data_IF_664089638748
#
_entry.id   IF_664089638748
#
_cell.length_a   1.000
_cell.length_b   1.000
_cell.length_c   1.000
_cell.angle_alpha   90.00
_cell.angle_beta   90.00
_cell.angle_gamma   90.00
#
_symmetry.space_group_name_H-M   'P 1'
#
loop_
_entity.id
_entity.type
_entity.pdbx_description
1 polymer ?
#
# COMPACT_ATOMS: atom_id res chain seq x y z
N UNK A 1 10.56 62.73 -3.29
CA UNK A 1 9.29 62.90 -3.74
C UNK A 1 8.19 62.15 -3.37
N UNK A 2 7.69 61.78 -2.03
CA UNK A 2 6.97 60.93 -1.68
C UNK A 2 5.38 60.76 -2.86
N UNK A 3 4.93 59.73 -2.80
CA UNK A 3 3.88 59.81 -3.56
C UNK A 3 2.81 58.49 -2.77
N UNK A 4 1.90 59.18 -1.60
CA UNK A 4 0.72 59.22 -1.21
C UNK A 4 -0.49 58.48 -2.45
N UNK A 5 -1.13 57.41 -2.13
CA UNK A 5 -1.63 56.65 -3.25
C UNK A 5 -2.97 56.42 -2.12
N UNK A 6 -4.30 56.81 -2.37
CA UNK A 6 -5.65 57.49 -1.59
C UNK A 6 -6.02 55.55 -1.60
N UNK A 7 -6.22 55.30 -0.52
CA UNK A 7 -7.20 54.41 -0.07
C UNK A 7 -8.74 54.91 -0.18
N UNK A 8 -9.20 53.52 -0.69
CA UNK A 8 -10.73 53.88 -1.21
C UNK A 8 -11.59 52.32 -0.72
N UNK A 9 -12.38 52.35 0.31
CA UNK A 9 -12.94 51.47 0.84
C UNK A 9 -14.22 51.52 0.25
N UNK A 10 -14.44 50.33 -0.53
CA UNK A 10 -15.57 49.43 -0.99
C UNK A 10 -16.78 49.34 0.27
N UNK A 11 -18.05 49.40 0.70
CA UNK A 11 -19.09 49.38 1.58
C UNK A 11 -19.39 48.45 1.57
N UNK A 12 -20.47 47.62 2.04
CA UNK A 12 -21.22 46.78 2.79
C UNK A 12 -22.33 46.22 1.57
N UNK A 13 -22.51 44.90 1.38
CA UNK A 13 -23.88 44.66 1.65
C UNK A 13 -24.22 43.45 2.67
N UNK A 14 -24.56 43.16 3.54
CA UNK A 14 -25.33 42.13 4.40
C UNK A 14 -26.59 41.99 3.69
N UNK A 15 -27.66 40.83 4.18
CA UNK A 15 -28.78 40.32 4.19
C UNK A 15 -29.06 39.06 4.66
N UNK A 16 -30.04 38.53 5.49
CA UNK A 16 -30.26 37.96 6.75
C UNK A 16 -30.43 36.42 6.80
N UNK A 17 -30.74 36.00 7.73
CA UNK A 17 -31.32 35.18 8.56
C UNK A 17 -32.60 34.48 9.00
N UNK A 18 -33.55 33.61 8.09
CA UNK A 18 -34.79 33.61 8.36
C UNK A 18 -34.72 32.06 9.49
N UNK A 19 -35.21 31.93 10.50
CA UNK A 19 -35.12 30.76 11.52
C UNK A 19 -37.22 30.90 11.32
N UNK A 20 -37.52 29.75 11.35
CA UNK A 20 -39.23 29.20 11.31
C UNK A 20 -38.59 27.98 11.90
N UNK A 21 -39.32 27.43 13.24
CA UNK A 21 -39.36 26.42 13.83
C UNK A 21 -41.20 25.93 13.67
N UNK A 22 -41.37 24.60 13.74
CA UNK A 22 -43.10 24.29 14.04
C UNK A 22 -42.66 23.01 14.90
N UNK A 23 -43.31 22.67 16.02
CA UNK A 23 -43.40 21.94 16.91
C UNK A 23 -44.87 21.00 16.66
N UNK A 24 -45.27 19.74 16.80
CA UNK A 24 -45.48 18.89 17.42
C UNK A 24 -47.75 18.82 17.04
N UNK A 25 -48.14 18.11 16.38
CA UNK A 25 -49.39 18.24 16.85
C UNK A 25 -49.82 16.46 16.14
N UNK A 26 -50.90 16.09 17.31
CA UNK A 26 -50.92 14.37 17.09
C UNK A 26 -52.48 14.50 15.83
N UNK A 27 -52.77 13.00 15.43
CA UNK A 27 -54.39 12.91 15.92
C UNK A 27 -54.39 11.52 16.53
N UNK A 28 -55.18 11.59 17.51
CA UNK A 28 -55.61 10.18 18.26
C UNK A 28 -57.18 10.37 17.88
N UNK A 29 -57.79 9.19 17.04
CA UNK A 29 -58.88 8.55 17.89
C UNK A 29 -58.81 7.14 17.23
N UNK A 30 -59.42 6.16 17.59
CA UNK A 30 -59.57 4.53 17.35
C UNK A 30 -61.06 3.80 16.56
N UNK A 31 -61.51 2.67 16.75
CA UNK A 31 -60.95 1.61 16.94
C UNK A 31 -60.99 0.45 15.95
N UNK A 32 -60.68 -0.46 16.55
CA UNK A 32 -60.64 -1.83 16.98
C UNK A 32 -60.05 -3.09 16.66
N UNK A 33 -59.33 -3.81 17.12
CA UNK A 33 -59.36 -4.88 18.00
C UNK A 33 -58.22 -5.35 19.32
N UNK A 34 -58.48 -5.90 20.65
CA UNK A 34 -57.51 -5.73 21.18
C UNK A 34 -58.04 -7.74 22.00
N UNK A 35 -57.26 -8.46 23.25
CA UNK A 35 -55.72 -8.04 22.95
C UNK A 35 -55.41 -9.89 23.23
N UNK A 36 -53.78 -10.32 23.77
CA UNK A 36 -53.77 -11.57 24.74
C UNK A 36 -52.66 -12.10 23.78
N UNK A 37 -51.44 -12.76 24.42
CA UNK A 37 -50.69 -12.45 25.56
C UNK A 37 -50.12 -13.45 25.18
N UNK A 38 -48.92 -13.46 26.33
CA UNK A 38 -47.87 -14.42 26.84
C UNK A 38 -46.46 -15.35 26.05
N UNK A 39 -45.23 -14.76 26.04
CA UNK A 39 -44.40 -15.83 26.57
C UNK A 39 -44.40 -17.37 26.52
N UNK A 40 -43.31 -18.05 25.50
CA UNK A 40 -42.20 -19.18 26.32
C UNK A 40 -41.18 -19.10 25.39
N UNK A 41 -39.76 -19.30 26.31
CA UNK A 41 -39.21 -20.46 26.90
C UNK A 41 -38.99 -21.41 25.47
N UNK A 42 -37.66 -21.74 25.24
CA UNK A 42 -36.64 -22.13 25.96
C UNK A 42 -36.08 -23.22 25.32
N UNK A 43 -35.24 -24.36 24.80
CA UNK A 43 -34.94 -25.84 24.48
C UNK A 43 -34.83 -25.84 23.09
N UNK A 44 -33.89 -26.16 22.72
CA UNK A 44 -33.38 -27.64 23.22
C UNK A 44 -31.43 -27.76 22.79
N UNK A 45 -30.54 -28.03 23.16
CA UNK A 45 -29.42 -28.90 23.07
C UNK A 45 -29.67 -30.02 21.99
N UNK A 46 -29.08 -30.47 21.34
CA UNK A 46 -28.52 -31.89 20.37
C UNK A 46 -27.62 -32.14 20.72
N UNK A 47 -27.02 -33.40 21.66
CA UNK A 47 -26.44 -34.73 21.96
C UNK A 47 -26.95 -35.54 21.53
N UNK A 48 -26.20 -36.27 20.67
CA UNK A 48 -26.17 -37.77 20.23
C UNK A 48 -24.80 -38.24 19.89
N UNK A 49 -24.78 -39.00 20.54
CA UNK A 49 -23.51 -40.07 20.88
C UNK A 49 -23.53 -41.34 20.13
N UNK A 50 -22.49 -41.69 19.28
CA UNK A 50 -22.19 -43.78 18.99
C UNK A 50 -20.94 -43.01 17.97
N UNK A 51 -19.94 -44.00 18.63
CA UNK A 51 -19.27 -45.25 18.44
C UNK A 51 -19.16 -45.83 16.92
N UNK A 52 -17.71 -46.51 17.31
CA UNK A 52 -16.77 -47.24 16.80
C UNK A 52 -16.88 -48.08 15.25
N UNK A 53 -16.05 -48.18 14.60
CA UNK A 53 -15.35 -49.54 14.34
C UNK A 53 -14.29 -49.42 12.97
N UNK A 54 -13.43 -50.11 13.15
CA UNK A 54 -12.36 -50.35 12.70
C UNK A 54 -12.39 -51.43 10.57
N UNK A 55 -11.96 -50.74 9.84
CA UNK A 55 -11.46 -50.99 8.92
C UNK A 55 -10.08 -50.53 8.07
N UNK A 56 -9.05 -52.03 8.28
CA UNK A 56 -8.15 -51.77 7.12
C UNK A 56 -8.28 -51.27 5.70
N UNK A 57 -7.34 -50.77 4.93
CA UNK A 57 -7.33 -50.87 3.31
C UNK A 57 -5.95 -49.87 2.56
N UNK A 58 -5.40 -50.85 2.10
CA UNK A 58 -4.48 -50.22 1.69
C UNK A 58 -4.35 -50.05 0.13
N UNK A 59 -3.33 -49.02 -0.22
CA UNK A 59 -2.77 -48.84 -1.57
C UNK A 59 -2.73 -47.30 -1.33
N UNK A 60 -1.78 -46.70 -2.68
CA UNK A 60 -0.48 -47.06 -3.21
C UNK A 60 0.23 -45.89 -3.07
N UNK A 61 1.54 -46.48 -3.00
CA UNK A 61 3.03 -45.23 -2.97
C UNK A 61 2.71 -44.60 -4.68
N UNK A 62 2.42 -43.73 -4.55
CA UNK A 62 3.01 -42.59 -5.49
C UNK A 62 4.24 -42.20 -5.76
N UNK A 63 5.41 -42.13 -6.32
CA UNK A 63 6.54 -41.24 -6.61
C UNK A 63 6.00 -39.72 -7.07
N UNK A 64 5.90 -38.99 -5.96
CA UNK A 64 5.85 -37.79 -6.21
C UNK A 64 7.72 -37.23 -5.94
N UNK A 65 8.02 -37.39 -7.96
CA UNK A 65 8.66 -36.83 -8.35
C UNK A 65 8.97 -34.97 -8.34
N UNK A 66 9.22 -34.78 -6.82
CA UNK A 66 9.51 -33.10 -6.72
C UNK A 66 10.20 -32.93 -8.05
N UNK A 67 10.25 -32.57 -8.96
CA UNK A 67 10.82 -31.59 -9.81
C UNK A 67 10.77 -30.31 -9.04
N UNK A 68 11.27 -30.17 -8.12
CA UNK A 68 11.82 -28.61 -7.95
C UNK A 68 12.09 -27.54 -8.82
N UNK A 69 11.58 -26.55 -9.51
CA UNK A 69 12.40 -25.87 -10.54
C UNK A 69 13.55 -24.96 -9.83
N UNK A 70 14.31 -25.52 -9.86
CA UNK A 70 15.72 -24.60 -9.46
C UNK A 70 15.99 -23.46 -10.12
N UNK A 71 15.04 -22.70 -9.68
CA UNK A 71 15.51 -20.93 -10.66
C UNK A 71 16.64 -21.03 -10.55
N UNK A 72 17.32 -20.81 -11.65
CA UNK A 72 18.89 -20.45 -11.82
C UNK A 72 19.29 -19.04 -11.17
N UNK A 73 18.78 -19.13 -10.28
CA UNK A 73 19.11 -17.62 -9.51
C UNK A 73 21.00 -17.75 -9.53
N UNK A 74 21.07 -16.79 -11.10
CA UNK A 74 22.86 -16.97 -10.95
C UNK A 74 23.34 -16.18 -10.13
N UNK A 75 24.74 -16.80 -9.26
CA UNK A 75 25.13 -16.02 -8.22
C UNK A 75 24.75 -14.82 -8.01
N UNK A 76 24.73 -13.87 -7.39
CA UNK A 76 24.43 -12.16 -7.18
C UNK A 76 25.86 -11.57 -7.60
N UNK A 77 25.96 -10.62 -8.45
CA UNK A 77 26.69 -10.16 -8.60
C UNK A 77 27.22 -9.48 -7.35
N UNK A 78 28.47 -8.70 -6.82
CA UNK A 78 29.55 -8.18 -6.07
C UNK A 78 28.77 -6.49 -5.55
N UNK A 79 28.11 -6.24 -4.26
CA UNK A 79 27.64 -5.24 -4.22
C UNK A 79 25.78 -5.55 -3.80
N UNK A 80 25.81 -6.58 -4.71
CA UNK A 80 24.30 -6.82 -4.87
C UNK A 80 23.98 -7.50 -3.40
N UNK A 81 22.43 -6.34 -3.12
CA UNK A 81 22.53 -6.93 -1.58
C UNK A 81 20.74 -7.69 -1.61
N UNK A 82 20.71 -8.94 -0.81
CA UNK A 82 20.03 -9.87 -0.91
C UNK A 82 20.31 -10.82 -2.31
N UNK A 83 19.29 -11.60 -2.10
CA UNK A 83 18.69 -12.97 -3.30
C UNK A 83 18.06 -12.76 -4.64
N UNK A 84 18.74 -12.25 -5.33
CA UNK A 84 18.07 -12.23 -6.40
C UNK A 84 17.19 -13.52 -6.80
N UNK A 85 15.49 -12.77 -7.10
CA UNK A 85 14.50 -13.84 -7.11
C UNK A 85 13.42 -12.57 -8.48
N UNK A 86 13.03 -13.26 -9.18
CA UNK A 86 11.63 -13.15 -9.88
C UNK A 86 10.09 -12.89 -9.13
N UNK A 87 10.25 -13.96 -7.98
CA UNK A 87 9.05 -13.77 -6.88
C UNK A 87 8.84 -12.41 -6.31
N UNK A 88 7.67 -12.19 -6.23
CA UNK A 88 7.17 -11.49 -5.27
C UNK A 88 7.65 -11.46 -3.58
N UNK A 89 8.17 -10.02 -3.10
CA UNK A 89 8.83 -9.89 -1.95
C UNK A 89 8.20 -9.45 -0.83
N UNK A 90 7.28 -10.49 -0.48
CA UNK A 90 6.58 -9.38 0.87
C UNK A 90 7.20 -9.35 1.98
N UNK A 91 7.33 -8.17 2.63
CA UNK A 91 7.94 -8.46 4.21
C UNK A 91 6.63 -7.74 5.36
N UNK A 92 5.78 -8.28 5.95
CA UNK A 92 5.16 -7.73 7.07
C UNK A 92 5.80 -7.69 7.98
N UNK A 93 6.18 -6.36 8.47
CA UNK A 93 7.26 -5.65 9.72
C UNK A 93 7.01 -3.92 9.56
N UNK A 94 6.10 -3.33 9.64
CA UNK A 94 5.55 -1.99 9.82
C UNK A 94 4.68 -1.29 11.41
N UNK A 95 4.94 -2.66 12.34
CA UNK A 95 4.43 -1.98 13.32
C UNK A 95 4.90 -1.01 13.89
N UNK A 96 4.40 0.29 14.56
CA UNK A 96 4.87 1.63 14.73
C UNK A 96 5.82 2.33 14.10
N UNK A 97 5.93 1.67 12.54
CA UNK A 97 6.97 2.86 11.87
C UNK A 97 6.67 4.18 11.44
N UNK A 98 7.20 5.00 11.55
CA UNK A 98 6.93 6.77 10.86
C UNK A 98 8.13 6.85 10.03
N UNK A 99 8.07 5.97 8.63
CA UNK A 99 9.18 6.29 8.01
C UNK A 99 8.90 7.49 7.23
N UNK A 100 9.39 9.03 6.93
CA UNK A 100 8.97 9.31 5.93
C UNK A 100 9.97 9.48 4.84
N UNK A 101 9.39 9.19 3.55
CA UNK A 101 10.25 9.13 1.80
C UNK A 101 11.21 10.46 2.07
N UNK A 102 12.10 11.05 2.15
CA UNK A 102 12.93 11.93 1.85
C UNK A 102 13.72 12.14 0.15
N UNK A 103 14.11 11.05 -0.17
CA UNK A 103 15.07 11.04 -1.56
C UNK A 103 14.64 9.76 -2.34
N UNK A 104 14.26 9.93 -3.91
CA UNK A 104 14.72 8.74 -4.43
C UNK A 104 15.95 8.59 -5.14
N UNK A 105 16.41 7.84 -5.16
CA UNK A 105 17.91 7.90 -6.37
C UNK A 105 17.73 6.13 -7.16
N UNK A 106 18.07 6.45 -8.03
CA UNK A 106 18.42 5.41 -9.12
C UNK A 106 19.68 5.56 -9.70
N UNK A 107 20.56 4.14 -9.40
CA UNK A 107 21.90 4.35 -9.72
C UNK A 107 22.30 2.72 -10.42
N UNK A 108 23.03 2.50 -11.58
CA UNK A 108 24.25 1.33 -12.26
C UNK A 108 24.95 1.15 -11.90
N UNK A 109 25.28 -0.29 -11.79
CA UNK A 109 26.38 -0.97 -11.03
C UNK A 109 26.83 -2.14 -12.09
N UNK A 110 28.03 -2.42 -11.91
CA UNK A 110 28.04 -3.76 -12.49
C UNK A 110 27.40 -4.93 -12.19
N UNK A 111 27.06 -5.01 -13.30
CA UNK A 111 25.64 -6.60 -13.15
C UNK A 111 24.65 -6.20 -12.56
N UNK A 112 24.27 -5.03 -11.71
CA UNK A 112 22.74 -4.51 -11.41
C UNK A 112 22.94 -3.23 -11.27
N UNK A 113 21.14 -2.79 -11.44
CA UNK A 113 20.90 -1.46 -11.03
C UNK A 113 20.15 -1.39 -9.80
N UNK A 114 20.41 -0.58 -8.89
CA UNK A 114 19.80 -0.11 -7.66
C UNK A 114 18.66 1.08 -7.71
N UNK A 115 17.55 0.87 -6.97
CA UNK A 115 16.47 1.69 -6.65
C UNK A 115 17.10 2.10 -5.33
N UNK A 116 16.85 3.19 -4.20
CA UNK A 116 16.86 3.60 -2.91
C UNK A 116 16.09 4.61 -2.84
N UNK A 117 15.15 3.90 -1.83
CA UNK A 117 14.13 4.98 -1.23
C UNK A 117 14.67 5.52 0.12
N UNK A 118 15.31 6.58 0.18
CA UNK A 118 15.54 6.97 1.97
C UNK A 118 15.11 7.50 2.70
N UNK A 119 14.49 7.25 4.16
CA UNK A 119 13.42 7.85 4.52
C UNK A 119 14.17 9.01 5.92
N UNK A 120 13.34 9.43 6.75
CA UNK A 120 13.75 10.14 8.33
C UNK A 120 12.89 8.95 8.99
N UNK A 121 13.20 9.39 10.19
CA UNK A 121 11.77 8.79 11.04
C UNK A 121 12.18 7.71 11.54
N UNK A 122 11.64 6.81 12.54
CA UNK A 122 11.90 5.99 13.41
C UNK A 122 11.46 4.31 12.89
N UNK A 123 11.41 3.44 13.37
CA UNK A 123 10.85 2.22 12.66
C UNK A 123 11.61 1.63 11.50
N UNK A 124 11.23 0.19 11.64
CA UNK A 124 10.97 -0.63 9.98
C UNK A 124 9.83 -0.41 9.35
N UNK A 125 10.22 -1.02 7.85
CA UNK A 125 9.01 -0.33 7.19
C UNK A 125 8.97 -1.92 6.46
N UNK A 126 7.89 -2.07 6.25
CA UNK A 126 7.01 -3.42 5.98
C UNK A 126 7.19 -2.97 4.49
N UNK A 127 6.92 -3.80 3.31
CA UNK A 127 6.08 -3.79 2.04
C UNK A 127 5.96 -4.98 1.15
N UNK A 128 5.66 -4.89 -0.17
CA UNK A 128 5.21 -5.74 -0.99
C UNK A 128 5.49 -5.21 -2.38
N UNK A 129 5.92 -6.40 -2.91
CA UNK A 129 6.05 -5.90 -4.81
C UNK A 129 5.32 -6.83 -5.46
N UNK A 130 5.26 -6.03 -6.90
CA UNK A 130 4.07 -6.69 -7.62
C UNK A 130 4.67 -6.47 -9.02
N UNK A 131 5.38 -7.52 -9.82
CA UNK A 131 5.11 -7.33 -11.49
C UNK A 131 3.77 -7.27 -12.41
N UNK A 132 3.55 -6.03 -13.06
CA UNK A 132 2.63 -5.86 -13.74
C UNK A 132 3.02 -4.99 -14.54
N UNK A 133 1.99 -5.37 -16.20
CA UNK A 133 2.10 -3.95 -17.63
C UNK A 133 0.89 -3.05 -16.97
N UNK A 134 -0.09 -3.06 -15.80
CA UNK A 134 -1.23 -2.19 -16.08
C UNK A 134 -1.33 -1.83 -14.18
N UNK A 135 -0.13 -0.94 -13.87
CA UNK A 135 -0.08 -0.48 -12.54
C UNK A 135 -1.10 0.41 -12.21
N UNK A 136 -1.82 0.00 -11.04
CA UNK A 136 -2.75 1.42 -10.97
C UNK A 136 -2.55 2.06 -9.55
N UNK A 137 -2.91 3.57 -9.47
CA UNK A 137 -2.88 4.12 -8.41
C UNK A 137 -3.15 3.22 -6.86
N UNK A 138 -3.04 2.79 -5.79
CA UNK A 138 -4.12 2.79 -4.87
C UNK A 138 -4.99 3.98 -4.37
N UNK A 139 -5.81 3.50 -3.51
CA UNK A 139 -6.81 3.96 -3.39
C UNK A 139 -7.91 4.42 -4.49
N UNK A 140 -7.79 4.84 -5.52
CA UNK A 140 -8.25 5.52 -7.05
C UNK A 140 -8.53 4.25 -8.00
N UNK A 141 -7.88 3.46 -8.20
CA UNK A 141 -7.51 2.19 -9.23
C UNK A 141 -7.26 3.12 -10.58
N UNK A 142 -6.92 4.14 -10.77
CA UNK A 142 -6.46 5.03 -12.06
C UNK A 142 -5.43 4.20 -12.84
N UNK A 143 -5.07 4.29 -13.94
CA UNK A 143 -4.02 3.79 -14.36
C UNK A 143 -2.86 4.77 -14.11
N UNK A 144 -1.27 4.18 -13.81
CA UNK A 144 0.03 4.96 -13.45
C UNK A 144 0.38 4.87 -14.49
N UNK A 145 1.09 5.93 -15.39
CA UNK A 145 2.17 5.62 -16.36
C UNK A 145 3.61 5.73 -15.78
N UNK A 146 3.80 4.94 -16.36
CA UNK A 146 5.62 4.46 -16.26
C UNK A 146 6.43 4.12 -17.77
N UNK A 147 7.73 4.38 -17.85
CA UNK A 147 8.55 4.25 -19.20
C UNK A 147 8.94 2.55 -18.90
N UNK A 148 9.24 1.73 -20.09
CA UNK A 148 9.77 0.84 -19.85
C UNK A 148 9.38 -0.51 -20.74
N UNK A 149 9.09 -2.09 -20.56
CA UNK A 149 8.21 -2.97 -21.11
C UNK A 149 7.18 -3.81 -20.38
N UNK A 150 7.92 -3.14 -18.97
CA UNK A 150 7.26 -3.48 -17.46
C UNK A 150 7.69 -3.05 -16.40
N UNK A 151 6.05 -2.95 -15.01
CA UNK A 151 6.68 -2.22 -14.42
C UNK A 151 6.79 -3.09 -12.51
N UNK A 152 7.40 -3.14 -11.80
CA UNK A 152 7.40 -3.52 -10.49
C UNK A 152 6.75 -2.52 -9.61
N UNK A 153 5.37 -2.74 -8.67
CA UNK A 153 5.05 -2.38 -8.05
C UNK A 153 5.50 -2.29 -6.85
N UNK A 154 6.31 -1.46 -6.12
CA UNK A 154 6.59 -1.41 -4.48
C UNK A 154 5.70 -0.65 -3.83
N UNK A 155 4.88 -1.30 -2.84
CA UNK A 155 4.46 -0.47 -1.76
C UNK A 155 5.46 -0.62 -0.62
N UNK A 156 5.49 0.40 0.02
CA UNK A 156 6.12 0.47 1.49
C UNK A 156 5.51 0.77 2.57
N UNK A 157 5.14 0.53 3.69
CA UNK A 157 4.34 0.20 4.61
C UNK A 157 4.96 1.20 5.61
N UNK A 158 3.86 1.41 6.95
CA UNK A 158 4.75 2.23 7.94
C UNK A 158 5.68 3.81 7.40
N UNK A 159 4.67 4.57 6.12
CA UNK A 159 4.81 5.73 5.63
C UNK A 159 3.67 6.62 6.13
N UNK A 160 3.84 7.40 6.82
CA UNK A 160 2.77 8.51 7.32
C UNK A 160 2.32 9.27 6.04
N UNK A 161 0.67 9.29 5.92
CA UNK A 161 0.35 10.40 5.26
C UNK A 161 0.85 11.92 5.54
N UNK A 162 1.73 12.60 4.20
CA UNK A 162 1.74 13.67 4.94
C UNK A 162 0.41 14.99 4.83
N UNK A 163 -0.18 14.58 6.10
CA UNK A 163 -1.15 15.79 6.20
C UNK A 163 -0.59 16.83 6.75
N UNK A 164 0.09 17.60 7.56
CA UNK A 164 0.63 18.94 7.86
C UNK A 164 1.54 19.55 6.69
N UNK A 165 1.85 20.61 6.67
CA UNK A 165 2.49 21.49 5.82
C UNK A 165 4.30 21.13 6.43
N UNK A 166 4.76 20.91 7.49
CA UNK A 166 5.58 20.48 7.84
C UNK A 166 6.26 18.80 6.83
N UNK A 167 4.98 17.97 7.30
CA UNK A 167 5.34 16.79 6.80
C UNK A 167 5.42 16.79 5.38
N UNK A 168 4.48 17.78 4.73
CA UNK A 168 4.42 17.69 3.15
C UNK A 168 5.94 18.56 2.65
N UNK A 169 6.73 19.26 3.33
CA UNK A 169 7.85 20.12 2.73
C UNK A 169 8.65 18.86 3.15
N UNK A 170 9.19 18.04 3.63
CA UNK A 170 10.03 16.67 4.21
C UNK A 170 9.56 15.59 3.03
N UNK A 171 8.24 15.10 2.80
CA UNK A 171 8.34 14.13 1.60
C UNK A 171 8.98 14.92 0.48
N UNK A 172 9.59 13.60 -0.12
CA UNK A 172 10.23 13.81 -1.61
C UNK A 172 9.43 13.81 -2.46
N UNK A 173 9.09 14.16 -4.09
CA UNK A 173 8.15 14.96 -4.49
C UNK A 173 7.60 14.12 -5.24
N UNK A 174 6.40 13.94 -5.35
CA UNK A 174 5.15 12.95 -5.92
C UNK A 174 5.31 12.95 -7.48
N UNK A 175 6.64 12.71 -8.03
CA UNK A 175 6.94 12.19 -9.53
C UNK A 175 7.52 11.52 -10.15
N UNK A 176 7.90 11.65 -11.81
CA UNK A 176 8.55 10.64 -12.21
C UNK A 176 10.19 10.93 -11.56
N UNK A 177 11.27 10.04 -11.38
CA UNK A 177 12.36 10.07 -11.00
C UNK A 177 13.35 9.44 -12.22
N UNK A 178 14.18 9.87 -12.70
CA UNK A 178 15.19 9.58 -13.90
C UNK A 178 15.59 8.27 -13.47
N UNK A 179 15.61 7.41 -14.21
CA UNK A 179 16.31 5.82 -14.31
C UNK A 179 17.81 6.13 -14.64
N UNK A 180 18.09 4.71 -14.79
CA UNK A 180 19.40 4.11 -14.52
C UNK A 180 19.60 2.79 -15.03
N UNK A 181 20.26 2.48 -16.33
CA UNK A 181 20.58 0.94 -16.91
C UNK A 181 18.60 0.42 -17.18
N UNK A 182 18.37 -0.62 -16.56
CA UNK A 182 17.61 -1.31 -16.80
C UNK A 182 16.07 -0.69 -16.37
N UNK A 183 16.60 0.23 -15.21
CA UNK A 183 15.33 0.79 -14.62
C UNK A 183 15.45 1.78 -15.41
N UNK A 184 14.17 2.03 -15.68
CA UNK A 184 13.81 3.17 -17.04
C UNK A 184 13.24 4.67 -16.14
N UNK A 185 12.70 4.53 -15.10
CA UNK A 185 12.37 5.38 -14.15
C UNK A 185 11.23 4.59 -13.15
N UNK A 186 11.34 5.85 -11.87
CA UNK A 186 10.63 5.27 -10.94
C UNK A 186 9.49 6.89 -10.40
N UNK A 187 8.30 6.40 -10.26
CA UNK A 187 7.12 6.97 -10.00
C UNK A 187 6.74 6.71 -8.40
N UNK A 188 6.66 8.25 -7.77
CA UNK A 188 6.58 8.01 -6.86
C UNK A 188 4.94 8.42 -6.62
N UNK A 189 4.40 7.28 -6.78
CA UNK A 189 2.80 7.70 -7.03
C UNK A 189 1.97 8.45 -5.86
N UNK A 190 1.73 7.86 -4.71
CA UNK A 190 0.97 8.08 -4.02
C UNK A 190 1.79 7.75 -2.63
N UNK A 191 0.70 8.39 -0.97
CA UNK A 191 1.24 7.86 0.26
C UNK A 191 -0.50 7.59 0.64
N UNK A 192 -0.67 6.12 0.87
CA UNK A 192 -2.54 6.34 1.31
C UNK A 192 -2.12 5.55 2.31
N UNK A 193 -2.86 5.25 3.29
CA UNK A 193 -3.34 3.83 4.81
C UNK A 193 -1.90 3.45 5.25
N UNK A 194 -1.16 4.50 5.65
CA UNK A 194 0.15 4.38 6.27
C UNK A 194 1.20 3.18 4.88
N UNK A 195 0.94 3.90 3.80
CA UNK A 195 1.90 2.95 2.37
C UNK A 195 2.17 4.21 1.73
N UNK A 196 3.09 4.23 0.68
CA UNK A 196 3.86 4.79 -0.27
C UNK A 196 3.83 3.81 -1.11
N UNK A 197 3.63 4.11 -2.37
CA UNK A 197 3.41 3.69 -3.49
C UNK A 197 4.60 4.20 -4.33
N UNK A 198 5.46 3.20 -4.84
CA UNK A 198 6.47 3.66 -6.40
C UNK A 198 6.05 2.58 -7.37
N UNK A 199 6.14 2.89 -8.42
CA UNK A 199 6.11 2.54 -9.62
C UNK A 199 7.56 2.46 -10.10
N UNK A 200 8.05 1.52 -10.53
CA UNK A 200 9.52 1.00 -10.98
C UNK A 200 9.32 0.71 -12.70
N UNK A 201 9.60 1.54 -13.66
CA UNK A 201 9.53 0.73 -14.95
C UNK A 201 10.57 -0.06 -15.36
N UNK A 202 10.74 -1.09 -16.14
CA UNK A 202 11.80 -1.49 -16.21
C UNK A 202 11.76 -1.83 -17.64
N UNK A 203 13.25 -1.93 -18.06
CA UNK A 203 13.21 -2.36 -19.83
C UNK A 203 13.12 -4.00 -20.28
N UNK A 204 12.79 -4.99 -19.13
CA UNK A 204 12.75 -6.10 -19.34
C UNK A 204 12.28 -6.92 -17.48
N UNK A 205 12.01 -7.80 -17.54
CA UNK A 205 11.56 -8.45 -15.91
C UNK A 205 12.70 -8.86 -15.89
N UNK A 206 13.32 -8.78 -14.46
CA UNK A 206 14.79 -8.96 -14.06
C UNK A 206 14.62 -9.46 -12.61
N UNK A 207 15.39 -10.94 -11.90
CA UNK A 207 15.65 -10.90 -11.01
C UNK A 207 15.67 -10.36 -10.14
N UNK A 208 15.51 -9.58 -8.97
CA UNK A 208 15.48 -9.15 -7.82
C UNK A 208 15.62 -9.04 -6.50
N UNK A 209 15.71 -8.02 -5.77
CA UNK A 209 15.46 -8.37 -4.52
C UNK A 209 15.42 -6.97 -3.18
N UNK A 210 15.09 -7.21 -2.13
CA UNK A 210 14.43 -5.90 -1.52
C UNK A 210 15.16 -5.83 -0.03
N UNK A 211 15.65 -4.60 0.03
CA UNK A 211 16.83 -4.90 1.31
C UNK A 211 16.12 -3.71 1.99
N UNK A 212 16.03 -3.57 3.65
CA UNK A 212 16.58 -2.70 4.72
C UNK A 212 17.52 -2.13 4.63
N UNK A 213 18.56 -0.86 5.26
CA UNK A 213 19.55 -0.44 5.50
C UNK A 213 19.06 0.83 6.64
N UNK A 214 19.66 0.54 7.62
CA UNK A 214 19.87 1.61 8.57
C UNK A 214 20.99 2.89 8.48
N UNK A 215 20.52 3.81 9.20
CA UNK A 215 21.71 4.74 9.27
C UNK A 215 21.93 5.31 7.86
N UNK A 216 21.10 6.32 7.47
CA UNK A 216 19.80 6.50 7.41
C UNK A 216 18.90 5.35 6.91
N UNK A 217 17.89 5.48 7.42
CA UNK A 217 17.20 4.50 6.84
C UNK A 217 16.73 4.26 5.51
N UNK A 218 16.92 3.29 4.65
CA UNK A 218 16.80 3.11 3.27
C UNK A 218 16.26 1.78 3.30
N UNK A 219 14.86 1.49 1.99
CA UNK A 219 14.37 0.51 1.26
C UNK A 219 15.55 0.43 -0.07
N UNK A 220 16.50 -0.37 -0.16
CA UNK A 220 16.59 -0.66 -1.10
C UNK A 220 16.50 -1.66 -1.89
N UNK A 221 16.08 -1.59 -3.69
CA UNK A 221 16.01 -2.77 -4.36
C UNK A 221 17.01 -2.44 -6.06
N UNK A 222 17.42 -3.57 -5.60
CA UNK A 222 18.46 -4.27 -6.59
C UNK A 222 17.79 -5.09 -7.42
N UNK A 223 18.29 -4.91 -8.62
CA UNK A 223 18.16 -5.40 -9.89
C UNK A 223 18.94 -6.27 -11.03
N UNK A 224 19.41 -7.68 -10.89
CA UNK A 224 20.25 -8.45 -11.62
C UNK A 224 20.23 -8.26 -13.02
N UNK A 225 20.97 -7.41 -13.78
CA UNK A 225 21.69 -7.35 -14.98
C UNK A 225 22.47 -8.34 -15.86
N UNK A 226 22.89 -8.97 -15.35
CA UNK A 226 23.58 -9.82 -15.84
C UNK A 226 23.84 -11.44 -15.11
#
# INVERSE_FOLDING_TARGET
MSTTRHFRYSALLALPLIVAGCSSTEPSDAPASSPAATSSSGTTSAATSSTESSALASSPESPTTSTDPEDTAGSAPAGFLGTPSLADQPLTQAEGAELVPVAVRVGSHEGYDRVVIEFTGPGKPGWYTQYTNSPAAQASGKPVAYDGATALVLGIEGTPWPSTPQLQQQYAEFTTYPGAGAVTGVNFVNAFEAQSQFVIGLDRQLPYSVTFLEGPPRVVVDFQTS
#
